data_IF_568740177314
#
_entry.id   IF_568740177314
#
_cell.length_a   1.000
_cell.length_b   1.000
_cell.length_c   1.000
_cell.angle_alpha   90.00
_cell.angle_beta   90.00
_cell.angle_gamma   90.00
#
_symmetry.space_group_name_H-M   'P 1'
#
loop_
_entity.id
_entity.type
_entity.pdbx_description
1 polymer ?
#
# COMPACT_ATOMS: atom_id res chain seq x y z
N UNK A 1 -38.69 15.64 -3.29
CA UNK A 1 -37.69 14.37 -3.09
C UNK A 1 -37.72 14.15 -4.84
N UNK A 2 -36.19 14.29 -5.25
CA UNK A 2 -35.89 14.33 -6.78
C UNK A 2 -35.07 12.92 -6.18
N UNK A 3 -36.04 11.74 -6.94
CA UNK A 3 -35.33 10.58 -7.14
C UNK A 3 -34.10 10.68 -7.83
N UNK A 4 -32.83 10.92 -7.23
CA UNK A 4 -31.56 10.77 -7.76
C UNK A 4 -31.56 9.50 -8.37
N UNK A 5 -31.83 9.54 -9.85
CA UNK A 5 -31.12 7.88 -10.65
C UNK A 5 -29.68 7.40 -9.77
N UNK A 6 -29.83 6.12 -9.26
CA UNK A 6 -28.70 5.44 -8.20
C UNK A 6 -28.11 4.84 -9.73
N UNK A 7 -26.96 5.67 -10.17
CA UNK A 7 -26.03 5.20 -11.65
C UNK A 7 -25.71 3.89 -10.99
N UNK A 8 -25.93 2.51 -11.60
CA UNK A 8 -25.10 1.50 -10.88
C UNK A 8 -23.88 1.70 -11.80
N UNK A 9 -22.57 1.41 -11.12
CA UNK A 9 -21.63 1.16 -11.98
C UNK A 9 -20.70 0.16 -11.59
N UNK A 10 -19.54 -0.30 -13.02
CA UNK A 10 -19.27 -1.58 -13.36
C UNK A 10 -18.46 -1.91 -12.45
N UNK A 11 -18.29 -1.28 -10.88
CA UNK A 11 -17.63 -2.10 -9.77
C UNK A 11 -18.59 -2.50 -8.87
N UNK A 12 -19.81 -1.99 -8.95
CA UNK A 12 -20.72 -2.71 -8.70
C UNK A 12 -21.18 -4.10 -8.91
N UNK A 13 -21.52 -4.10 -10.13
CA UNK A 13 -21.56 -5.51 -10.65
C UNK A 13 -20.36 -6.44 -10.24
N UNK A 14 -19.45 -5.89 -10.77
CA UNK A 14 -18.40 -6.96 -10.11
C UNK A 14 -18.67 -6.88 -8.65
N UNK A 15 -19.01 -6.43 -8.10
CA UNK A 15 -18.61 -6.89 -6.48
C UNK A 15 -19.92 -7.60 -6.83
N UNK A 16 -21.04 -7.62 -7.01
CA UNK A 16 -21.98 -8.46 -7.25
C UNK A 16 -21.40 -9.74 -7.71
N UNK A 17 -20.88 -9.85 -8.94
CA UNK A 17 -20.30 -11.50 -9.34
C UNK A 17 -19.69 -11.98 -8.35
N UNK A 18 -18.41 -10.83 -7.80
CA UNK A 18 -17.61 -11.83 -6.95
C UNK A 18 -18.31 -12.35 -5.93
N UNK A 19 -19.55 -11.71 -5.18
CA UNK A 19 -20.11 -12.39 -4.14
C UNK A 19 -20.97 -13.59 -4.91
N UNK A 20 -21.12 -13.76 -5.71
CA UNK A 20 -21.61 -14.52 -6.69
C UNK A 20 -21.04 -16.28 -6.68
N UNK A 21 -19.67 -15.83 -7.51
CA UNK A 21 -19.17 -16.67 -7.08
C UNK A 21 -18.35 -17.06 -6.18
N UNK A 22 -18.27 -16.29 -5.06
CA UNK A 22 -17.92 -17.30 -3.57
C UNK A 22 -18.48 -17.92 -3.17
N UNK A 23 -19.89 -17.74 -3.92
CA UNK A 23 -21.28 -18.47 -3.17
C UNK A 23 -21.31 -20.09 -4.07
N UNK A 24 -20.95 -19.62 -5.24
CA UNK A 24 -19.96 -21.15 -5.78
C UNK A 24 -19.02 -21.93 -5.41
N UNK A 25 -18.25 -21.34 -4.74
CA UNK A 25 -17.21 -21.94 -4.61
C UNK A 25 -17.29 -22.13 -3.08
N UNK A 26 -18.38 -21.89 -2.50
CA UNK A 26 -18.95 -22.56 -0.95
C UNK A 26 -20.12 -23.76 -1.35
N UNK A 27 -20.70 -23.67 -2.34
CA UNK A 27 -21.18 -24.83 -3.27
C UNK A 27 -20.51 -25.89 -2.79
N UNK A 28 -19.61 -25.59 -3.83
CA UNK A 28 -18.12 -26.49 -4.44
C UNK A 28 -17.29 -27.26 -3.38
N UNK A 29 -17.25 -26.30 -1.92
CA UNK A 29 -16.52 -26.82 -0.65
C UNK A 29 -16.74 -28.43 -0.02
N UNK A 30 -15.73 -29.10 -0.21
CA UNK A 30 -15.97 -30.32 0.64
C UNK A 30 -16.26 -30.38 2.23
N UNK A 31 -15.40 -29.65 2.72
CA UNK A 31 -16.09 -28.58 3.81
C UNK A 31 -16.87 -27.23 4.02
N UNK A 32 -18.21 -27.28 4.09
CA UNK A 32 -19.01 -26.56 4.36
C UNK A 32 -18.46 -25.89 5.10
N UNK A 33 -18.77 -26.27 6.42
CA UNK A 33 -18.51 -25.24 7.20
C UNK A 33 -17.10 -24.64 7.40
N UNK A 34 -16.34 -24.94 7.26
CA UNK A 34 -14.30 -24.31 6.87
C UNK A 34 -14.79 -23.30 5.67
N UNK A 35 -15.60 -23.51 4.88
CA UNK A 35 -15.97 -22.91 3.47
C UNK A 35 -16.77 -21.19 4.09
N UNK A 36 -17.69 -21.76 4.60
CA UNK A 36 -18.48 -20.47 5.49
C UNK A 36 -17.71 -19.64 6.46
N UNK A 37 -17.33 -20.32 7.68
CA UNK A 37 -16.90 -19.73 8.85
C UNK A 37 -15.16 -19.17 8.54
N UNK A 38 -14.57 -20.30 7.76
CA UNK A 38 -13.18 -20.03 7.26
C UNK A 38 -12.04 -20.79 8.34
N UNK A 39 -11.05 -20.74 7.54
CA UNK A 39 -10.52 -21.91 8.88
C UNK A 39 -9.85 -20.97 9.77
N UNK A 40 -9.50 -22.04 11.12
CA UNK A 40 -9.13 -21.28 12.48
C UNK A 40 -8.02 -20.38 12.17
N UNK A 41 -7.69 -19.01 12.56
CA UNK A 41 -6.75 -18.34 12.64
C UNK A 41 -6.86 -17.34 11.28
N UNK A 42 -8.01 -17.34 10.63
CA UNK A 42 -7.64 -16.34 9.43
C UNK A 42 -9.59 -15.91 8.99
N UNK A 43 -10.24 -17.13 9.50
CA UNK A 43 -11.77 -16.65 9.17
C UNK A 43 -12.12 -15.83 8.07
N UNK A 44 -11.54 -16.25 6.98
CA UNK A 44 -11.91 -15.20 5.58
C UNK A 44 -12.87 -16.50 4.57
N UNK A 45 -13.61 -17.15 5.17
CA UNK A 45 -14.41 -18.11 4.41
C UNK A 45 -15.69 -16.94 3.76
N UNK A 46 -16.63 -17.80 3.39
CA UNK A 46 -18.13 -16.82 2.46
C UNK A 46 -18.68 -15.83 3.45
N UNK A 47 -19.20 -16.29 4.95
CA UNK A 47 -19.65 -15.41 5.68
C UNK A 47 -18.99 -14.14 5.79
N UNK A 48 -17.66 -13.87 5.75
CA UNK A 48 -16.80 -12.18 5.99
C UNK A 48 -17.02 -12.13 3.93
N UNK A 49 -17.02 -13.02 2.87
CA UNK A 49 -17.17 -12.17 1.40
C UNK A 49 -19.05 -11.30 1.54
N UNK A 50 -19.85 -11.97 2.29
CA UNK A 50 -21.36 -11.36 2.21
C UNK A 50 -21.06 -10.02 3.80
N UNK A 51 -20.59 -10.35 4.36
CA UNK A 51 -19.89 -9.23 5.50
C UNK A 51 -19.27 -7.95 4.64
N UNK A 52 -18.06 -7.85 4.26
CA UNK A 52 -17.36 -7.35 2.88
C UNK A 52 -18.14 -6.97 2.08
N UNK A 53 -19.26 -7.33 1.43
CA UNK A 53 -20.18 -6.83 0.40
C UNK A 53 -21.16 -6.30 0.45
N UNK A 54 -21.71 -6.71 1.86
CA UNK A 54 -23.04 -5.66 2.51
C UNK A 54 -22.46 -4.20 3.31
N UNK A 55 -20.68 -4.40 3.63
CA UNK A 55 -20.39 -2.98 3.84
C UNK A 55 -20.42 -1.85 2.84
N UNK A 56 -19.26 -3.08 1.48
CA UNK A 56 -19.56 -2.20 0.01
C UNK A 56 -20.63 -1.83 -0.29
N UNK A 57 -21.82 -2.05 -0.42
CA UNK A 57 -23.24 -1.60 -0.48
C UNK A 57 -23.64 -0.41 0.47
N UNK A 58 -23.44 -0.57 1.38
CA UNK A 58 -24.08 0.29 2.75
C UNK A 58 -23.05 1.24 2.85
N UNK A 59 -22.26 1.43 2.73
CA UNK A 59 -20.99 2.65 2.44
C UNK A 59 -20.87 4.14 1.20
N UNK A 60 -20.92 2.66 0.17
CA UNK A 60 -21.29 2.93 -1.38
C UNK A 60 -22.40 3.87 -1.59
N UNK A 61 -23.64 3.54 -0.99
CA UNK A 61 -24.65 4.15 -0.98
C UNK A 61 -24.55 5.37 -0.05
N UNK A 62 -24.80 4.84 1.31
CA UNK A 62 -25.10 6.24 2.14
C UNK A 62 -23.96 6.89 2.99
N UNK A 63 -22.79 6.82 2.52
CA UNK A 63 -21.71 7.22 3.25
C UNK A 63 -21.19 8.10 2.07
N UNK A 64 -20.69 9.73 2.63
CA UNK A 64 -19.53 10.50 1.92
C UNK A 64 -18.22 10.79 2.58
N UNK A 65 -17.87 10.69 1.96
CA UNK A 65 -16.29 10.92 2.19
C UNK A 65 -15.96 12.50 2.88
N UNK A 66 -15.77 12.74 4.11
CA UNK A 66 -15.74 14.22 4.38
C UNK A 66 -14.16 14.52 4.38
N UNK A 67 -13.62 15.72 4.71
CA UNK A 67 -12.46 15.79 4.32
C UNK A 67 -11.51 15.90 6.06
N UNK A 68 -12.30 15.75 6.92
CA UNK A 68 -11.90 15.22 8.45
C UNK A 68 -11.43 13.88 8.75
N UNK A 69 -12.11 12.86 7.89
CA UNK A 69 -12.06 11.30 8.11
C UNK A 69 -9.99 11.06 7.70
N UNK A 70 -9.52 11.48 7.03
CA UNK A 70 -8.23 11.75 6.99
C UNK A 70 -6.74 12.21 7.93
N UNK A 71 -7.04 13.56 8.54
CA UNK A 71 -6.56 13.57 9.76
C UNK A 71 -6.83 12.19 10.96
N UNK A 72 -8.14 11.94 11.15
CA UNK A 72 -8.62 11.55 12.66
C UNK A 72 -7.96 9.90 11.72
N UNK A 73 -8.18 9.73 10.66
CA UNK A 73 -7.43 8.02 10.47
C UNK A 73 -5.83 8.05 10.22
N UNK A 74 -5.41 9.41 10.49
CA UNK A 74 -3.56 9.51 10.87
C UNK A 74 -3.50 9.44 12.10
N UNK A 75 -4.18 9.97 13.15
CA UNK A 75 -3.97 9.92 14.34
C UNK A 75 -4.18 8.49 14.89
N UNK A 76 -5.13 7.62 14.33
CA UNK A 76 -5.09 6.45 14.90
C UNK A 76 -3.96 5.53 14.11
N UNK A 77 -3.96 5.73 12.99
CA UNK A 77 -2.43 4.92 12.22
C UNK A 77 -1.40 5.15 13.03
N UNK A 78 -0.85 6.52 13.28
CA UNK A 78 -0.16 6.88 13.86
C UNK A 78 0.27 6.12 15.56
N UNK A 79 -1.19 5.93 16.05
CA UNK A 79 -1.07 5.10 17.40
C UNK A 79 -0.35 3.74 17.08
N UNK A 80 -1.22 3.27 16.13
CA UNK A 80 -0.33 1.81 15.65
C UNK A 80 0.69 2.04 15.64
N UNK A 81 1.53 2.92 14.76
CA UNK A 81 2.99 2.64 14.41
C UNK A 81 4.11 3.05 15.66
N UNK A 82 3.23 3.89 16.63
CA UNK A 82 4.20 4.25 17.57
C UNK A 82 3.94 2.90 18.57
N UNK A 83 3.08 2.25 18.68
CA UNK A 83 3.05 1.28 19.55
C UNK A 83 3.50 -0.11 18.91
N UNK A 84 4.22 -0.45 17.32
CA UNK A 84 4.68 -1.27 16.97
C UNK A 84 6.59 -0.61 17.00
N UNK A 85 6.62 0.48 17.09
CA UNK A 85 8.25 1.01 17.50
C UNK A 85 8.75 0.64 18.74
N UNK A 86 7.43 1.05 19.94
CA UNK A 86 7.84 0.54 21.46
C UNK A 86 8.19 -1.24 20.96
N UNK A 87 7.42 -1.19 21.04
CA UNK A 87 7.65 -3.60 20.40
C UNK A 87 8.98 -3.61 19.96
N UNK A 88 9.07 -2.89 18.98
CA UNK A 88 10.57 -3.19 18.34
C UNK A 88 11.32 -2.72 19.39
N UNK A 89 11.69 -1.83 19.99
CA UNK A 89 12.51 -1.45 21.12
C UNK A 89 12.22 -1.99 22.34
N UNK A 90 11.59 -3.16 22.23
CA UNK A 90 11.31 -4.32 23.49
C UNK A 90 10.45 -3.44 25.11
N UNK A 91 9.75 -2.57 24.61
CA UNK A 91 8.63 -2.04 25.24
C UNK A 91 7.34 -2.11 24.94
N UNK A 92 7.01 -3.01 25.76
CA UNK A 92 6.01 -3.99 25.86
C UNK A 92 4.93 -2.99 26.99
N UNK A 93 4.04 -2.18 26.39
CA UNK A 93 3.58 -0.80 27.28
C UNK A 93 1.74 -1.50 28.11
N UNK A 94 1.54 -2.59 26.94
CA UNK A 94 0.21 -3.03 27.10
C UNK A 94 0.85 -5.23 28.00
N UNK A 95 1.64 -5.13 28.03
CA UNK A 95 1.98 -6.34 28.01
C UNK A 95 1.67 -7.43 27.01
N UNK A 96 1.01 -7.54 26.00
CA UNK A 96 0.96 -8.22 24.98
C UNK A 96 1.63 -9.10 24.38
N UNK A 97 2.89 -9.08 24.86
CA UNK A 97 3.82 -10.68 24.84
C UNK A 97 4.41 -11.43 26.07
N UNK A 98 3.44 -11.72 27.03
CA UNK A 98 3.72 -11.74 28.19
C UNK A 98 2.93 -13.47 28.14
N UNK A 99 1.98 -13.69 27.28
CA UNK A 99 1.83 -14.98 26.91
C UNK A 99 2.43 -15.83 25.63
N UNK A 100 2.94 -14.72 24.80
CA UNK A 100 3.99 -15.21 23.14
C UNK A 100 5.08 -15.26 23.82
N UNK A 101 5.81 -16.53 23.80
CA UNK A 101 7.15 -17.30 23.54
C UNK A 101 8.19 -16.63 22.90
N UNK A 102 9.21 -16.36 23.60
CA UNK A 102 10.15 -15.64 23.31
C UNK A 102 10.96 -15.55 21.83
N UNK A 103 11.14 -16.55 21.21
CA UNK A 103 11.72 -17.32 19.85
C UNK A 103 9.80 -16.66 19.07
N UNK A 104 8.87 -16.71 19.54
CA UNK A 104 8.07 -16.15 18.71
C UNK A 104 7.32 -14.93 18.32
N UNK A 105 7.76 -14.30 19.38
CA UNK A 105 8.02 -12.45 19.44
C UNK A 105 7.99 -11.76 18.76
N UNK A 106 8.86 -11.98 17.47
CA UNK A 106 9.28 -11.67 16.31
C UNK A 106 8.04 -11.29 15.18
N UNK A 107 7.41 -12.64 15.24
CA UNK A 107 6.17 -12.43 14.32
C UNK A 107 5.07 -11.85 14.89
N UNK A 108 5.02 -11.37 15.77
CA UNK A 108 3.89 -10.59 16.40
C UNK A 108 4.30 -9.34 16.68
N UNK A 109 3.91 -8.44 15.95
CA UNK A 109 3.57 -6.90 16.30
C UNK A 109 2.46 -5.88 16.18
N UNK A 110 2.56 -4.70 16.71
CA UNK A 110 1.09 -3.76 17.38
C UNK A 110 0.07 -4.45 17.06
N UNK A 111 -0.75 -3.87 17.49
CA UNK A 111 -2.08 -4.84 17.78
C UNK A 111 -3.16 -5.70 16.21
N UNK A 112 -2.30 -5.52 15.60
CA UNK A 112 -2.31 -6.31 14.86
C UNK A 112 -2.08 -8.62 14.51
N UNK A 113 -0.96 -8.53 15.46
CA UNK A 113 -0.62 -10.09 15.97
C UNK A 113 0.34 -10.59 14.93
N UNK A 114 0.43 -9.82 13.86
CA UNK A 114 1.32 -10.66 12.68
C UNK A 114 1.99 -9.70 11.77
N UNK A 115 3.32 -9.96 11.77
CA UNK A 115 3.95 -8.63 10.56
C UNK A 115 3.77 -8.61 9.19
N UNK A 116 2.87 -10.21 8.67
CA UNK A 116 2.85 -9.54 7.15
C UNK A 116 1.55 -8.71 7.12
N UNK A 117 0.65 -9.41 7.69
CA UNK A 117 -1.24 -8.43 8.46
C UNK A 117 -0.85 -7.20 8.76
N UNK A 118 -0.23 -6.62 9.22
CA UNK A 118 1.00 -5.21 9.55
C UNK A 118 1.30 -4.84 8.33
N UNK A 119 2.03 -5.28 7.49
CA UNK A 119 3.11 -4.98 6.60
C UNK A 119 1.48 -4.31 5.41
N UNK A 120 0.28 -5.08 5.55
CA UNK A 120 -1.01 -5.32 4.28
C UNK A 120 -1.57 -3.94 5.14
N UNK A 121 -2.15 -3.43 6.10
CA UNK A 121 -2.03 -2.15 6.77
C UNK A 121 -1.46 -0.88 6.25
N UNK A 122 0.37 -1.15 6.37
CA UNK A 122 0.98 0.18 6.18
C UNK A 122 1.48 0.61 4.44
N UNK A 123 1.04 -0.70 3.74
CA UNK A 123 0.71 -0.78 1.96
C UNK A 123 -0.29 0.23 2.48
N UNK A 124 -1.47 0.11 2.86
CA UNK A 124 -2.64 0.65 2.76
C UNK A 124 -2.66 2.28 3.13
N UNK A 125 -1.47 2.73 4.47
CA UNK A 125 -2.26 3.65 5.26
C UNK A 125 -0.45 4.94 4.88
N UNK A 126 0.59 4.36 4.21
CA UNK A 126 1.52 5.37 4.01
C UNK A 126 1.56 6.10 2.81
N UNK A 127 0.94 5.12 1.86
CA UNK A 127 0.60 5.72 0.26
C UNK A 127 -0.46 6.47 0.81
N UNK A 128 -1.27 6.51 1.60
CA UNK A 128 -2.69 7.19 1.43
C UNK A 128 -2.06 8.83 1.96
N UNK A 129 -1.61 8.38 3.02
CA UNK A 129 -0.85 9.79 4.22
C UNK A 129 -0.44 10.91 2.84
N UNK A 130 0.24 9.94 2.56
CA UNK A 130 1.43 11.14 1.29
C UNK A 130 0.57 11.41 0.31
N UNK A 131 -0.66 11.13 -0.18
CA UNK A 131 -1.34 11.56 -1.24
C UNK A 131 -2.32 12.51 -0.46
N UNK A 132 -2.59 12.63 0.62
CA UNK A 132 -3.46 13.38 1.21
C UNK A 132 -2.55 14.57 2.08
N UNK A 133 -1.05 14.12 1.97
CA UNK A 133 -0.16 15.48 2.43
C UNK A 133 0.22 15.98 1.43
N UNK A 134 -0.04 15.66 0.02
CA UNK A 134 0.11 16.15 -1.71
C UNK A 134 -0.85 17.40 -1.64
N UNK A 135 -2.13 16.81 -1.28
CA UNK A 135 -3.23 17.60 -1.43
C UNK A 135 -4.07 18.40 -0.17
N UNK A 136 -3.26 18.27 0.61
CA UNK A 136 -3.62 19.18 2.06
C UNK A 136 -3.93 20.61 1.93
N UNK A 137 -4.74 20.93 2.13
CA UNK A 137 -5.02 22.42 1.98
C UNK A 137 -4.52 23.35 2.76
N UNK A 138 -4.42 22.97 4.08
CA UNK A 138 -3.49 23.62 5.01
C UNK A 138 -2.19 23.04 6.06
N UNK A 139 -1.22 23.90 6.06
CA UNK A 139 -0.48 23.94 6.66
C UNK A 139 -0.26 22.66 7.67
N UNK A 140 -1.29 22.92 8.86
CA UNK A 140 -1.51 22.14 9.58
C UNK A 140 -1.24 20.67 9.57
N UNK A 141 -2.17 20.19 8.04
CA UNK A 141 -2.55 18.78 7.41
C UNK A 141 -1.92 18.23 7.28
N UNK A 142 -0.69 18.85 6.40
CA UNK A 142 0.69 18.53 5.89
C UNK A 142 1.42 18.06 6.60
N UNK A 143 1.96 19.13 8.07
CA UNK A 143 2.40 18.84 9.02
C UNK A 143 2.23 17.59 9.55
N UNK A 144 0.96 17.18 9.84
CA UNK A 144 0.53 16.20 10.25
C UNK A 144 0.73 15.18 9.64
N UNK A 145 0.32 14.95 8.29
CA UNK A 145 0.71 13.80 7.31
C UNK A 145 2.00 13.31 7.11
N UNK A 146 3.06 14.38 7.46
CA UNK A 146 4.69 14.02 7.48
C UNK A 146 5.18 13.49 8.20
N UNK A 147 4.28 13.65 9.62
CA UNK A 147 4.88 12.91 10.81
C UNK A 147 4.10 11.59 11.03
N UNK A 148 3.52 11.24 10.51
CA UNK A 148 2.24 9.94 10.65
C UNK A 148 3.54 9.36 9.69
N UNK A 149 3.70 9.90 8.48
CA UNK A 149 4.49 9.31 7.51
C UNK A 149 5.97 8.97 8.28
N UNK A 150 6.62 10.02 8.76
CA UNK A 150 7.91 9.37 9.35
C UNK A 150 7.85 8.46 10.46
N UNK A 151 6.51 8.58 11.51
CA UNK A 151 6.36 7.29 12.12
C UNK A 151 6.25 6.15 11.29
N UNK A 152 5.26 6.25 9.94
CA UNK A 152 4.77 4.77 9.55
C UNK A 152 6.37 4.17 8.81
N UNK A 153 7.49 4.81 8.74
CA UNK A 153 8.78 4.64 8.14
C UNK A 153 9.65 3.63 9.36
N UNK A 154 9.37 4.44 10.49
CA UNK A 154 9.93 3.64 11.52
C UNK A 154 8.77 2.23 12.01
N UNK A 155 7.46 1.96 12.16
CA UNK A 155 7.06 1.53 11.77
C UNK A 155 7.51 0.20 10.69
N UNK A 156 7.50 0.66 9.45
CA UNK A 156 7.50 0.03 8.12
C UNK A 156 9.33 -0.95 8.64
N UNK A 157 10.26 -0.17 9.48
CA UNK A 157 11.05 -0.87 9.87
C UNK A 157 10.93 -2.15 11.19
N UNK A 158 10.31 -1.58 12.05
CA UNK A 158 9.51 -2.23 13.06
C UNK A 158 8.75 -3.67 12.40
N UNK A 159 8.09 -3.44 11.41
CA UNK A 159 7.26 -4.52 10.90
C UNK A 159 8.45 -6.14 10.49
N UNK A 160 9.27 -5.35 9.77
CA UNK A 160 10.93 -6.05 9.36
C UNK A 160 10.06 -7.39 8.13
N UNK A 161 9.32 -6.53 7.40
CA UNK A 161 8.56 -7.45 6.07
C UNK A 161 8.57 -6.92 4.80
N UNK A 162 9.43 -7.02 4.11
CA UNK A 162 9.67 -6.91 2.54
C UNK A 162 8.57 -6.54 1.40
N UNK A 163 7.57 -7.24 2.07
CA UNK A 163 6.03 -7.13 0.92
C UNK A 163 5.59 -5.67 1.59
N UNK A 164 6.15 -4.49 2.52
CA UNK A 164 5.71 -3.34 3.21
C UNK A 164 6.69 -2.59 1.85
N UNK A 165 7.80 -2.60 1.82
CA UNK A 165 8.47 -1.55 0.88
C UNK A 165 8.18 -2.02 -0.51
N UNK A 166 7.54 -3.34 -0.89
CA UNK A 166 6.90 -3.44 -2.51
C UNK A 166 5.67 -2.68 -2.42
N UNK A 167 4.76 -3.04 -1.44
CA UNK A 167 3.67 -2.57 -1.68
C UNK A 167 3.68 -1.24 -1.21
N UNK A 168 4.41 -0.30 -1.11
CA UNK A 168 4.75 1.40 -0.90
C UNK A 168 5.04 1.76 -2.00
N UNK A 169 6.27 1.14 -2.40
CA UNK A 169 6.93 1.84 -3.57
C UNK A 169 5.92 2.31 -4.90
N UNK A 170 5.16 0.97 -5.77
CA UNK A 170 4.78 1.43 -6.86
C UNK A 170 3.87 2.77 -6.42
N UNK A 171 2.81 3.03 -5.28
CA UNK A 171 2.22 4.15 -5.31
C UNK A 171 3.03 5.31 -5.07
N UNK A 172 3.90 5.12 -4.74
CA UNK A 172 5.00 6.42 -4.16
C UNK A 172 5.43 6.98 -5.94
N UNK A 173 5.86 5.79 -6.90
CA UNK A 173 5.81 6.63 -8.03
C UNK A 173 4.74 7.17 -8.78
N UNK A 174 3.86 6.06 -8.65
CA UNK A 174 2.23 6.43 -9.40
C UNK A 174 2.13 7.89 -8.87
N UNK A 175 2.37 7.89 -7.67
CA UNK A 175 1.96 9.69 -6.59
C UNK A 175 2.91 10.59 -7.19
N UNK A 176 3.96 10.39 -7.62
CA UNK A 176 5.44 11.32 -8.33
C UNK A 176 4.95 11.57 -9.37
N UNK A 177 4.52 10.75 -10.01
CA UNK A 177 4.19 10.89 -11.68
C UNK A 177 2.79 11.75 -11.28
N UNK A 178 1.59 11.53 -11.11
CA UNK A 178 0.80 12.83 -10.56
C UNK A 178 1.06 13.87 -10.23
N UNK A 179 2.29 14.18 -9.03
CA UNK A 179 2.62 15.51 -8.53
C UNK A 179 3.47 16.18 -9.64
N UNK A 180 4.25 15.54 -10.24
CA UNK A 180 4.91 16.28 -11.85
C UNK A 180 3.82 16.55 -12.95
N UNK A 181 2.76 15.72 -13.20
CA UNK A 181 1.91 16.72 -13.70
C UNK A 181 0.73 17.33 -13.31
N UNK A 182 -0.02 16.96 -12.24
CA UNK A 182 -0.19 18.10 -11.66
C UNK A 182 0.01 19.42 -11.34
N UNK A 183 1.35 19.59 -11.32
CA UNK A 183 2.36 21.09 -11.15
C UNK A 183 2.46 22.03 -12.72
N UNK A 184 2.79 20.90 -13.95
CA UNK A 184 2.69 21.73 -14.75
C UNK A 184 1.23 22.29 -15.07
N UNK A 185 0.35 21.36 -14.96
CA UNK A 185 -1.09 22.20 -15.08
C UNK A 185 -1.95 23.19 -14.61
N UNK A 186 -1.45 23.38 -13.13
CA UNK A 186 -1.36 24.29 -12.02
C UNK A 186 -0.91 25.64 -12.37
N UNK A 187 0.56 25.31 -13.06
CA UNK A 187 0.82 26.45 -13.62
C UNK A 187 0.44 26.97 -14.78
N UNK A 188 -0.01 26.89 -15.54
CA UNK A 188 -0.58 27.15 -16.87
C UNK A 188 -2.45 27.81 -16.12
N UNK A 189 -3.19 27.30 -15.39
CA UNK A 189 -4.41 27.71 -15.05
C UNK A 189 -4.09 29.40 -13.72
N UNK A 190 -2.95 29.29 -13.19
CA UNK A 190 -2.87 30.49 -12.55
C UNK A 190 -2.32 31.61 -13.61
N UNK A 191 -1.73 31.24 -14.80
CA UNK A 191 -1.60 32.37 -15.42
C UNK A 191 -2.67 33.00 -15.85
N UNK A 192 -4.35 32.15 -15.67
CA UNK A 192 -4.92 32.80 -16.40
C UNK A 192 -6.50 33.23 -15.37
N UNK A 193 -5.56 32.66 -13.93
CA UNK A 193 -7.28 33.31 -13.11
C UNK A 193 -6.47 34.24 -11.70
N UNK A 194 -5.09 34.26 -11.81
CA UNK A 194 -4.93 35.55 -10.52
C UNK A 194 -5.13 34.71 -9.12
N UNK A 195 -5.46 33.58 -9.41
CA UNK A 195 -5.92 33.16 -8.21
C UNK A 195 -4.34 32.58 -6.83
N UNK A 196 -4.27 33.35 -5.71
CA UNK A 196 -3.41 32.90 -4.54
C UNK A 196 -3.72 31.37 -4.00
N UNK A 197 -2.68 30.51 -4.29
CA UNK A 197 -2.10 29.52 -3.48
C UNK A 197 -3.26 28.55 -3.47
N UNK A 198 -3.04 27.73 -4.51
CA UNK A 198 -3.48 26.05 -4.29
C UNK A 198 -1.60 25.78 -4.05
N UNK A 199 -1.75 24.74 -2.92
CA UNK A 199 -0.79 23.56 -2.73
C UNK A 199 -0.33 23.26 -3.87
N UNK A 200 1.27 23.44 -4.07
CA UNK A 200 1.84 22.39 -5.13
C UNK A 200 1.86 21.25 -4.67
N UNK A 201 1.85 20.12 -5.24
CA UNK A 201 1.68 18.27 -4.86
C UNK A 201 2.66 17.68 -5.00
N UNK A 202 3.65 18.78 -5.57
CA UNK A 202 4.81 18.15 -5.81
C UNK A 202 5.70 18.40 -4.37
N UNK A 203 5.44 19.18 -3.93
CA UNK A 203 6.09 20.03 -2.94
C UNK A 203 5.64 18.77 -1.84
N UNK A 204 4.34 18.59 -2.04
CA UNK A 204 4.15 17.93 -0.64
C UNK A 204 4.65 16.34 -0.22
N UNK A 205 4.67 15.74 -1.75
CA UNK A 205 5.85 14.76 -2.17
C UNK A 205 6.87 14.67 -1.83
N UNK A 206 7.45 15.77 -2.06
CA UNK A 206 9.15 15.95 -1.43
C UNK A 206 9.36 15.85 0.13
N UNK A 207 8.07 16.89 0.51
CA UNK A 207 8.29 16.86 2.55
C UNK A 207 7.52 15.62 2.97
N UNK A 208 7.43 14.49 2.23
CA UNK A 208 6.57 13.70 2.80
C UNK A 208 7.80 12.68 2.70
N UNK A 209 8.50 12.59 1.54
CA UNK A 209 9.69 11.98 1.15
C UNK A 209 10.91 11.96 2.15
N UNK A 210 10.79 13.60 2.30
CA UNK A 210 11.79 13.61 3.76
C UNK A 210 11.19 13.20 4.97
N UNK A 211 10.25 13.56 5.20
CA UNK A 211 9.64 12.58 6.71
C UNK A 211 9.89 10.97 6.60
N UNK A 212 9.69 10.63 5.33
CA UNK A 212 10.26 8.76 5.32
C UNK A 212 11.33 9.03 5.77
N UNK A 213 12.31 9.01 4.66
CA UNK A 213 13.46 9.15 5.17
C UNK A 213 14.24 9.54 6.31
N UNK A 214 13.60 10.74 7.03
CA UNK A 214 14.28 11.19 8.43
C UNK A 214 13.50 9.84 9.14
N UNK A 215 12.30 9.23 9.33
CA UNK A 215 11.96 8.48 10.04
C UNK A 215 12.83 6.75 9.94
N UNK A 216 13.21 6.75 8.60
CA UNK A 216 14.01 5.40 8.72
C UNK A 216 15.45 5.99 9.01
N UNK A 217 16.23 6.89 8.69
CA UNK A 217 17.24 7.39 9.75
C UNK A 217 17.25 7.62 11.13
N UNK A 218 16.30 7.70 11.63
CA UNK A 218 16.51 7.97 13.26
C UNK A 218 16.10 6.50 14.04
N UNK A 219 15.20 5.66 12.91
CA UNK A 219 15.16 4.21 13.53
C UNK A 219 16.24 3.90 13.35
N UNK A 220 17.31 3.93 12.27
CA UNK A 220 18.60 3.36 11.93
C UNK A 220 19.53 3.71 13.49
N UNK A 221 19.36 4.67 13.58
CA UNK A 221 20.03 5.07 14.91
C UNK A 221 19.56 4.32 16.22
N UNK A 222 18.46 4.31 16.24
CA UNK A 222 17.91 3.90 17.60
C UNK A 222 17.99 2.41 17.95
N UNK A 223 17.89 1.37 16.33
CA UNK A 223 18.09 0.26 16.07
C UNK A 223 19.84 -0.14 16.81
N UNK A 224 20.20 0.41 15.98
CA UNK A 224 21.74 0.68 15.85
C UNK A 224 22.69 0.58 17.23
N UNK A 225 21.93 1.84 17.99
CA UNK A 225 22.73 2.48 19.13
C UNK A 225 22.39 2.14 20.25
N UNK A 226 20.92 1.48 20.71
CA UNK A 226 20.86 0.41 21.43
C UNK A 226 20.61 -0.95 21.31
N UNK A 227 21.22 -1.85 20.33
CA UNK A 227 21.32 -2.84 20.08
C UNK A 227 19.74 -3.58 20.04
N UNK A 228 18.67 -3.40 20.31
CA UNK A 228 17.38 -3.57 20.43
C UNK A 228 16.96 -3.85 19.52
N UNK A 229 16.20 -4.84 18.74
CA UNK A 229 15.26 -5.50 17.52
C UNK A 229 16.75 -5.45 16.39
N UNK A 230 17.87 -4.99 16.34
CA UNK A 230 18.82 -5.62 15.65
C UNK A 230 18.66 -6.48 15.17
N UNK A 231 19.27 -7.34 15.58
CA UNK A 231 19.35 -9.27 15.44
C UNK A 231 18.49 -10.00 14.57
N UNK A 232 16.85 -8.93 14.94
CA UNK A 232 15.91 -9.51 14.04
C UNK A 232 15.93 -9.15 12.82
N UNK A 233 16.32 -7.60 12.22
CA UNK A 233 16.81 -7.12 11.14
C UNK A 233 16.87 -8.31 9.72
N UNK A 234 16.06 -8.02 8.99
CA UNK A 234 16.18 -8.92 7.49
C UNK A 234 16.10 -8.33 6.37
N UNK A 235 16.25 -8.66 5.27
CA UNK A 235 16.08 -7.90 3.76
C UNK A 235 16.20 -6.21 3.65
N UNK A 236 15.42 -5.74 3.38
CA UNK A 236 15.42 -3.94 3.01
C UNK A 236 15.61 -3.24 4.51
N UNK A 237 15.04 -3.82 5.18
CA UNK A 237 15.32 -3.60 6.72
C UNK A 237 16.37 -3.63 7.54
N UNK A 238 17.87 -3.62 6.89
CA UNK A 238 19.09 -4.10 7.12
C UNK A 238 19.62 -3.04 6.57
N UNK A 239 19.18 -2.16 5.69
CA UNK A 239 19.85 -0.75 5.61
C UNK A 239 20.01 0.34 6.50
N UNK A 240 19.85 0.00 7.92
CA UNK A 240 19.93 0.70 8.79
C UNK A 240 21.46 0.40 9.42
N UNK A 241 22.11 0.07 8.76
CA UNK A 241 23.26 -0.20 8.67
C UNK A 241 24.44 0.47 7.92
N UNK A 242 23.65 1.41 7.22
CA UNK A 242 24.06 2.92 6.15
C UNK A 242 23.63 4.01 6.66
N UNK A 243 23.93 4.13 7.90
CA UNK A 243 23.21 5.37 8.65
C UNK A 243 23.68 6.58 8.08
N UNK A 244 25.16 6.14 7.59
CA UNK A 244 25.65 7.64 7.16
C UNK A 244 25.53 8.11 5.87
N UNK A 245 24.89 6.88 4.74
CA UNK A 245 24.34 7.40 3.40
C UNK A 245 23.05 7.91 4.06
N UNK A 246 22.04 7.32 5.03
CA UNK A 246 20.94 7.90 4.98
C UNK A 246 20.45 9.39 5.24
N UNK A 247 21.77 9.58 6.37
CA UNK A 247 21.61 11.05 7.27
C UNK A 247 21.57 11.76 5.80
N UNK A 248 22.52 11.60 4.88
CA UNK A 248 22.95 12.56 3.92
C UNK A 248 21.72 12.58 3.10
N UNK A 249 20.95 11.86 2.77
CA UNK A 249 19.76 11.98 1.61
C UNK A 249 18.81 12.24 2.37
N UNK A 250 18.98 11.98 3.40
CA UNK A 250 17.63 13.04 4.75
C UNK A 250 18.34 14.60 4.51
N UNK A 251 19.34 15.01 4.95
CA UNK A 251 19.96 16.13 4.47
C UNK A 251 19.71 16.98 3.71
N UNK A 252 19.52 16.01 2.04
CA UNK A 252 19.43 16.56 0.88
C UNK A 252 17.93 16.85 0.55
N UNK A 253 17.14 15.88 1.01
CA UNK A 253 15.72 15.50 0.67
C UNK A 253 15.34 17.32 1.49
N UNK A 254 15.36 17.13 2.66
CA UNK A 254 15.03 18.35 3.73
C UNK A 254 15.49 19.95 3.04
N UNK A 255 16.58 20.07 2.81
CA UNK A 255 17.34 20.94 2.15
C UNK A 255 16.34 21.55 0.79
N UNK A 256 16.86 20.30 -0.17
CA UNK A 256 16.17 20.10 -1.79
C UNK A 256 14.19 20.81 -1.48
N UNK A 257 13.40 20.46 0.12
CA UNK A 257 12.15 20.69 -0.08
C UNK A 257 11.98 22.29 0.21
N UNK A 258 13.09 22.82 1.03
CA UNK A 258 13.03 23.99 1.67
C UNK A 258 13.07 24.89 0.55
N UNK A 259 14.24 24.26 -0.41
CA UNK A 259 14.61 25.33 -1.42
C UNK A 259 13.92 25.58 -2.92
N UNK A 260 13.05 24.20 -2.83
CA UNK A 260 11.94 24.26 -3.71
C UNK A 260 10.72 24.77 -3.50
N UNK A 261 10.42 24.79 -2.34
CA UNK A 261 9.14 25.73 -1.44
C UNK A 261 9.40 26.83 -1.37
N UNK A 262 10.77 27.91 -0.65
CA UNK A 262 11.01 28.87 -1.27
C UNK A 262 11.12 29.74 -2.53
N UNK A 263 11.55 29.15 -3.66
CA UNK A 263 11.74 29.51 -5.10
C UNK A 263 10.38 29.11 -5.44
N UNK A 264 9.66 28.63 -5.17
CA UNK A 264 7.78 28.70 -5.66
C UNK A 264 7.07 29.21 -5.24
N UNK A 265 7.76 30.12 -3.79
CA UNK A 265 7.14 30.82 -3.14
C UNK A 265 7.13 32.26 -4.16
N UNK A 266 8.83 32.68 -4.48
CA UNK A 266 9.17 33.59 -5.13
C UNK A 266 8.72 33.90 -6.27
N UNK A 267 8.35 32.74 -6.89
CA UNK A 267 7.87 32.99 -8.23
C UNK A 267 6.10 33.09 -8.04
N UNK A 268 5.94 33.17 -7.41
CA UNK A 268 4.47 33.49 -7.28
C UNK A 268 4.02 35.02 -6.65
N UNK A 269 5.33 35.36 -5.71
CA UNK A 269 4.68 36.64 -5.57
C UNK A 269 5.36 37.42 -6.87
N UNK A 270 6.20 37.37 -7.77
CA UNK A 270 6.85 38.03 -9.23
C UNK A 270 5.79 37.48 -10.21
N UNK A 271 4.57 36.77 -10.07
CA UNK A 271 3.22 37.01 -11.22
C UNK A 271 2.21 37.93 -10.53
N UNK A 272 1.94 38.76 -9.88
CA UNK A 272 1.25 39.30 -9.21
C UNK A 272 1.51 41.08 -9.82
N UNK A 273 2.79 41.08 -10.08
CA UNK A 273 3.09 42.39 -11.10
C UNK A 273 2.50 42.43 -12.15
N UNK A 274 2.06 43.52 -12.58
CA UNK A 274 1.49 43.32 -14.34
C UNK A 274 2.43 44.23 -14.98
N UNK A 275 3.87 42.94 -16.10
CA UNK A 275 3.98 43.93 -16.71
C UNK A 275 4.52 42.84 -18.39
N UNK A 276 4.70 43.73 -18.62
CA UNK A 276 4.00 43.74 -20.49
C UNK A 276 5.03 42.36 -21.04
N UNK A 277 3.84 41.66 -21.81
CA UNK A 277 4.02 40.45 -21.99
C UNK A 277 4.99 39.93 -23.71
N UNK A 278 6.46 40.52 -23.33
CA UNK A 278 7.21 40.13 -24.80
C UNK A 278 8.66 39.43 -24.17
N UNK A 279 9.21 38.88 -22.87
CA UNK A 279 9.90 38.86 -22.71
C UNK A 279 9.40 36.97 -22.18
N UNK A 280 8.72 36.68 -22.17
CA UNK A 280 7.96 35.52 -21.25
C UNK A 280 8.40 33.58 -21.87
N UNK A 281 8.37 33.97 -23.31
CA UNK A 281 8.48 32.61 -24.21
C UNK A 281 10.33 32.20 -23.74
N UNK A 282 11.05 32.85 -23.80
CA UNK A 282 12.62 32.68 -23.83
C UNK A 282 12.98 32.26 -22.36
N UNK A 283 12.56 32.56 -21.53
CA UNK A 283 12.69 32.13 -20.41
C UNK A 283 11.65 30.91 -19.90
N UNK A 284 10.66 30.90 -20.69
CA UNK A 284 9.54 29.30 -20.18
C UNK A 284 10.50 28.16 -20.60
N UNK A 285 11.17 28.15 -21.60
CA UNK A 285 12.34 27.33 -22.05
C UNK A 285 13.49 26.79 -21.37
N UNK A 286 14.07 28.16 -20.86
CA UNK A 286 15.52 27.48 -19.76
C UNK A 286 14.93 27.06 -18.37
N UNK A 287 13.38 27.56 -17.93
CA UNK A 287 13.43 26.42 -16.29
C UNK A 287 12.96 25.59 -16.62
N UNK A 288 12.02 24.83 -17.80
CA UNK A 288 11.81 23.58 -18.19
C UNK A 288 13.50 23.01 -18.13
N UNK A 289 13.90 23.41 -18.77
CA UNK A 289 15.33 22.34 -19.04
C UNK A 289 16.04 22.10 -17.75
N UNK A 290 16.19 23.03 -16.73
CA UNK A 290 16.95 23.04 -15.23
C UNK A 290 16.50 21.81 -14.24
N UNK A 291 14.75 21.97 -14.68
CA UNK A 291 13.67 20.88 -13.49
C UNK A 291 14.32 19.69 -14.39
N UNK A 292 13.97 19.99 -15.45
CA UNK A 292 14.05 18.55 -15.83
C UNK A 292 15.77 17.40 -15.81
N UNK A 293 16.96 18.67 -15.74
CA UNK A 293 18.35 17.71 -15.05
C UNK A 293 18.06 17.44 -13.95
N UNK A 294 17.26 18.53 -13.06
CA UNK A 294 17.48 17.88 -11.72
C UNK A 294 16.65 17.06 -11.17
N UNK A 295 15.37 16.60 -11.96
CA UNK A 295 14.51 15.55 -11.84
C UNK A 295 15.50 14.21 -12.24
N UNK A 296 15.90 14.20 -13.46
CA UNK A 296 16.79 12.96 -13.82
C UNK A 296 18.25 12.92 -13.17
N UNK A 297 18.59 13.84 -12.29
CA UNK A 297 19.99 13.52 -11.53
C UNK A 297 19.56 12.66 -10.34
N UNK A 298 18.06 13.41 -9.54
CA UNK A 298 17.74 12.53 -8.73
C UNK A 298 17.38 11.13 -8.63
N UNK A 299 16.29 11.26 -9.75
CA UNK A 299 16.22 9.56 -10.18
C UNK A 299 17.58 9.06 -11.13
N UNK A 300 18.37 9.48 -11.24
CA UNK A 300 19.61 9.23 -11.54
C UNK A 300 20.89 8.93 -10.22
N UNK A 301 20.77 9.34 -9.12
CA UNK A 301 21.00 9.06 -7.97
C UNK A 301 20.41 8.28 -7.15
N UNK A 302 18.76 8.17 -7.35
CA UNK A 302 18.22 6.82 -6.97
C UNK A 302 18.41 5.84 -7.21
N UNK A 303 18.69 5.71 -8.67
CA UNK A 303 19.05 4.34 -9.01
C UNK A 303 20.46 3.87 -9.22
N UNK A 304 21.25 5.13 -9.01
CA UNK A 304 22.82 4.81 -8.81
C UNK A 304 23.04 4.51 -7.35
N UNK A 305 22.24 4.56 -6.17
CA UNK A 305 22.40 4.41 -5.19
C UNK A 305 21.55 3.27 -5.42
N UNK A 306 20.44 2.79 -5.87
CA UNK A 306 20.00 1.14 -5.94
C UNK A 306 20.68 0.44 -6.74
N UNK A 307 21.57 1.07 -7.84
CA UNK A 307 22.85 -0.19 -8.35
C UNK A 307 24.46 -0.25 -7.28
N UNK A 308 24.67 0.66 -6.33
CA UNK A 308 25.53 0.69 -5.77
C UNK A 308 25.53 -0.21 -4.65
N UNK A 309 24.17 -0.19 -4.00
CA UNK A 309 23.53 -0.93 -2.90
C UNK A 309 23.64 -2.54 -3.69
N UNK A 310 23.32 -2.70 -4.88
CA UNK A 310 23.37 -4.06 -5.51
C UNK A 310 24.53 -4.63 -5.77
N UNK A 311 25.12 -3.68 -5.92
CA UNK A 311 26.72 -4.17 -6.64
C UNK A 311 27.56 -4.22 -5.66
N UNK A 312 27.62 -3.77 -4.18
CA UNK A 312 28.42 -3.80 -3.22
C UNK A 312 28.00 -4.71 -2.33
N UNK A 313 26.36 -5.15 -2.50
CA UNK A 313 26.26 -6.45 -1.63
C UNK A 313 26.29 -7.78 -2.35
N UNK A 314 26.45 -7.51 -3.87
CA UNK A 314 25.92 -8.68 -5.03
C UNK A 314 26.83 -10.06 -4.92
N UNK A 315 27.29 -10.81 -3.96
CA UNK A 315 27.44 -12.03 -4.18
C UNK A 315 26.26 -12.72 -3.70
N UNK A 316 24.89 -12.67 -2.79
CA UNK A 316 24.19 -12.96 -2.25
C UNK A 316 22.60 -12.66 -2.77
N UNK A 317 22.40 -11.46 -3.85
CA UNK A 317 21.19 -11.23 -3.65
C UNK A 317 20.99 -11.32 -5.26
N UNK A 318 21.32 -12.04 -5.95
CA UNK A 318 20.62 -12.40 -7.31
C UNK A 318 19.39 -13.33 -7.33
N UNK A 319 19.76 -14.28 -6.26
CA UNK A 319 18.31 -15.66 -5.38
C UNK A 319 17.28 -14.49 -5.67
N UNK A 320 17.10 -13.37 -5.57
CA UNK A 320 15.75 -12.75 -5.46
C UNK A 320 15.11 -12.96 -6.62
N UNK A 321 16.01 -12.63 -7.55
CA UNK A 321 15.78 -12.96 -9.23
C UNK A 321 15.26 -13.98 -9.72
N UNK A 322 16.04 -15.36 -9.09
CA UNK A 322 15.70 -16.48 -9.07
C UNK A 322 14.19 -17.50 -8.84
N UNK A 323 13.69 -17.59 -9.11
CA UNK A 323 12.05 -18.47 -8.76
C UNK A 323 12.15 -19.67 -8.75
N UNK A 324 12.79 -20.30 -7.38
CA UNK A 324 12.86 -21.92 -6.80
C UNK A 324 11.85 -21.82 -5.67
N UNK A 325 11.98 -22.99 -5.34
CA UNK A 325 11.42 -23.54 -4.04
C UNK A 325 11.16 -22.34 -2.74
N UNK A 326 13.02 -21.76 -2.58
CA UNK A 326 12.91 -21.14 -1.62
C UNK A 326 12.46 -19.60 -1.36
N UNK A 327 12.44 -19.14 -2.92
CA UNK A 327 11.95 -17.60 -3.15
C UNK A 327 10.59 -17.76 -2.04
N UNK A 328 11.45 -16.10 -1.39
CA UNK A 328 10.55 -15.44 -0.68
C UNK A 328 9.65 -16.22 0.29
N UNK A 329 10.79 -17.10 1.22
CA UNK A 329 10.90 -17.61 2.21
C UNK A 329 9.63 -19.07 1.90
N UNK A 330 10.02 -19.18 1.19
CA UNK A 330 9.31 -20.80 0.39
C UNK A 330 8.01 -20.29 -0.05
N UNK A 331 7.40 -19.39 -0.50
CA UNK A 331 6.35 -18.95 -1.32
C UNK A 331 6.72 -19.83 -2.60
N UNK A 332 7.59 -19.27 -3.38
CA UNK A 332 7.92 -20.51 -4.40
C UNK A 332 7.51 -22.16 -4.46
N UNK A 333 7.73 -22.32 -3.45
CA UNK A 333 7.47 -24.05 -2.95
C UNK A 333 5.85 -24.08 -3.15
N UNK A 334 5.20 -23.23 -2.69
CA UNK A 334 3.85 -23.12 -2.19
C UNK A 334 3.12 -22.82 -3.53
N UNK A 335 3.29 -21.88 -4.44
CA UNK A 335 2.66 -21.44 -5.71
C UNK A 335 3.26 -22.65 -6.48
N UNK A 336 4.29 -23.17 -7.27
CA UNK A 336 4.53 -24.45 -7.68
C UNK A 336 3.36 -25.02 -7.19
N UNK A 337 3.61 -25.77 -6.33
CA UNK A 337 2.56 -26.82 -5.56
C UNK A 337 0.70 -26.54 -5.76
N UNK A 338 0.45 -25.16 -5.12
CA UNK A 338 -0.83 -24.87 -5.54
C UNK A 338 -1.32 -24.85 -7.37
N UNK A 339 0.05 -24.82 -7.89
CA UNK A 339 -0.02 -24.77 -9.66
C UNK A 339 -0.48 -26.09 -9.91
N UNK A 340 0.17 -27.10 -9.23
CA UNK A 340 0.00 -28.19 -9.72
C UNK A 340 -1.57 -28.75 -9.26
N UNK A 341 -1.96 -28.53 -7.85
CA UNK A 341 -3.51 -28.57 -7.54
C UNK A 341 -3.77 -28.09 -8.66
N UNK A 342 -3.97 -26.95 -8.88
CA UNK A 342 -4.93 -26.63 -9.67
C UNK A 342 -5.15 -26.84 -11.61
N UNK A 343 -4.31 -27.55 -11.84
CA UNK A 343 -4.38 -28.02 -13.12
C UNK A 343 -4.51 -29.58 -12.73
N UNK A 344 -4.45 -30.13 -11.50
CA UNK A 344 -5.11 -31.16 -11.40
C UNK A 344 -6.40 -30.96 -11.45
N UNK A 345 -7.28 -30.25 -11.06
CA UNK A 345 -8.47 -30.02 -10.47
C UNK A 345 -9.61 -30.47 -11.21
N UNK A 346 -11.22 -31.02 -11.16
CA UNK A 346 -12.05 -31.13 -12.24
C UNK A 346 -12.09 -29.79 -12.61
N UNK A 347 -12.85 -29.97 -13.73
CA UNK A 347 -12.88 -28.39 -14.91
C UNK A 347 -14.07 -27.84 -14.15
N UNK A 348 -15.07 -27.83 -13.14
CA UNK A 348 -16.11 -27.14 -13.02
C UNK A 348 -15.20 -26.73 -11.83
N UNK A 349 -14.16 -26.93 -10.78
CA UNK A 349 -13.55 -26.78 -9.73
C UNK A 349 -12.23 -25.73 -10.17
N UNK A 350 -11.82 -25.77 -11.17
CA UNK A 350 -10.94 -25.23 -12.32
C UNK A 350 -12.12 -23.76 -12.76
N UNK A 351 -12.52 -24.05 -12.91
CA UNK A 351 -14.24 -22.76 -13.02
C UNK A 351 -14.35 -22.16 -11.82
N UNK A 352 -15.17 -22.70 -11.24
CA UNK A 352 -15.92 -22.29 -9.56
C UNK A 352 -14.94 -21.93 -8.15
N UNK A 353 -13.98 -22.47 -8.46
CA UNK A 353 -13.20 -23.09 -7.35
C UNK A 353 -13.12 -24.76 -6.63
N UNK A 354 -12.67 -24.76 -5.68
CA UNK A 354 -12.52 -25.72 -5.03
C UNK A 354 -13.03 -25.71 -3.52
N UNK A 355 -13.77 -24.52 -2.97
CA UNK A 355 -14.16 -24.27 -2.31
C UNK A 355 -13.37 -23.12 -1.19
N UNK A 356 -14.00 -22.11 -0.72
CA UNK A 356 -13.35 -21.02 0.37
C UNK A 356 -12.75 -21.37 1.17
N UNK A 357 -11.45 -20.71 1.42
CA UNK A 357 -10.57 -21.31 2.33
C UNK A 357 -9.91 -22.76 2.35
N UNK A 358 -10.12 -23.50 1.29
CA UNK A 358 -10.06 -24.70 0.83
C UNK A 358 -8.16 -25.20 0.72
N UNK A 359 -7.32 -24.13 0.89
CA UNK A 359 -5.67 -23.96 0.47
C UNK A 359 -5.31 -25.39 1.35
N UNK A 360 -5.38 -25.23 2.56
CA UNK A 360 -5.07 -26.02 4.16
C UNK A 360 -5.83 -27.69 3.53
N UNK A 361 -7.04 -27.64 3.47
CA UNK A 361 -7.04 -29.04 2.75
C UNK A 361 -6.45 -29.87 1.42
N UNK A 362 -6.31 -28.84 0.61
CA UNK A 362 -5.35 -29.06 -0.69
C UNK A 362 -4.48 -29.89 -0.08
N UNK A 363 -3.57 -28.59 0.29
CA UNK A 363 -2.30 -29.04 0.30
C UNK A 363 -1.51 -30.10 1.52
N UNK A 364 -2.39 -30.10 2.71
CA UNK A 364 -2.47 -31.47 3.61
C UNK A 364 -2.72 -32.72 2.88
N UNK A 365 -3.46 -32.76 2.06
CA UNK A 365 -4.02 -34.28 1.69
C UNK A 365 -3.13 -34.49 0.59
N UNK A 366 -1.91 -33.78 -0.40
CA UNK A 366 -0.96 -33.69 -0.83
C UNK A 366 0.34 -33.69 -0.75
N UNK A 367 0.88 -32.96 0.17
CA UNK A 367 2.00 -32.39 0.09
C UNK A 367 2.04 -32.71 1.79
N UNK A 368 1.59 -33.15 2.98
CA UNK A 368 1.94 -32.82 4.23
C UNK A 368 3.22 -33.19 4.51
N UNK A 369 3.62 -34.36 4.26
CA UNK A 369 5.22 -35.20 4.66
C UNK A 369 6.25 -34.37 4.05
N UNK A 370 6.44 -33.56 2.64
CA UNK A 370 6.94 -33.29 2.18
C UNK A 370 7.06 -31.76 2.19
N UNK A 371 5.91 -30.94 2.78
CA UNK A 371 5.89 -29.77 3.03
C UNK A 371 6.20 -29.54 4.33
N UNK A 372 6.08 -30.77 5.42
CA UNK A 372 6.92 -30.43 6.86
C UNK A 372 8.50 -30.49 6.98
N UNK A 373 8.73 -31.63 6.10
CA UNK A 373 10.09 -31.55 5.86
C UNK A 373 10.99 -30.42 4.97
N UNK A 374 10.21 -29.63 4.51
CA UNK A 374 11.10 -28.70 3.30
C UNK A 374 10.72 -27.36 4.26
N UNK A 375 9.75 -27.07 4.60
CA UNK A 375 9.54 -25.55 5.16
C UNK A 375 9.29 -25.91 6.99
N UNK A 376 9.10 -26.90 7.56
CA UNK A 376 8.71 -27.26 8.86
C UNK A 376 7.20 -27.39 9.29
N UNK A 377 6.68 -26.43 8.31
CA UNK A 377 5.12 -26.14 8.83
C UNK A 377 4.11 -26.75 7.78
N UNK A 378 2.79 -26.54 7.50
CA UNK A 378 1.81 -26.73 6.52
C UNK A 378 1.25 -25.67 6.58
N UNK A 379 1.34 -24.91 5.18
CA UNK A 379 0.78 -23.61 4.34
C UNK A 379 -0.90 -23.77 4.64
N UNK A 380 -1.56 -22.76 5.16
CA UNK A 380 -2.57 -22.91 5.05
C UNK A 380 -3.72 -21.62 3.87
N UNK A 381 -2.64 -20.88 3.15
CA UNK A 381 -2.45 -20.18 2.46
C UNK A 381 -1.88 -20.22 1.39
N UNK A 382 -2.05 -19.20 0.18
CA UNK A 382 -1.61 -18.85 -1.20
C UNK A 382 -0.24 -18.29 -0.81
N UNK A 383 0.15 -17.05 0.30
CA UNK A 383 0.65 -16.06 0.12
C UNK A 383 0.55 -15.22 -0.82
N UNK A 384 -0.54 -15.37 -1.91
CA UNK A 384 -0.93 -14.11 -2.91
C UNK A 384 -2.25 -14.75 -3.14
N UNK A 385 -2.92 -13.45 -2.78
CA UNK A 385 -4.33 -13.42 -3.11
C UNK A 385 -5.15 -13.54 -4.17
N UNK A 386 -4.44 -13.20 -5.16
CA UNK A 386 -4.40 -13.37 -6.91
C UNK A 386 -4.60 -15.40 -7.20
N UNK A 387 -3.25 -15.92 -6.46
CA UNK A 387 -3.51 -17.39 -6.70
C UNK A 387 -4.55 -17.93 -5.50
N UNK A 388 -4.81 -17.27 -4.56
CA UNK A 388 -5.68 -17.62 -3.29
C UNK A 388 -6.93 -17.66 -3.93
N UNK A 389 -7.46 -16.94 -5.24
CA UNK A 389 -9.04 -16.86 -5.31
C UNK A 389 -8.85 -17.90 -6.50
N UNK A 390 -7.96 -17.62 -7.44
CA UNK A 390 -7.60 -19.00 -8.53
C UNK A 390 -7.85 -20.12 -7.72
N UNK A 391 -7.48 -20.43 -6.87
CA UNK A 391 -7.57 -21.95 -6.53
C UNK A 391 -9.03 -22.40 -5.57
N UNK A 392 -9.36 -21.30 -5.11
CA UNK A 392 -10.37 -21.20 -3.91
C UNK A 392 -11.68 -20.88 -4.30
N UNK A 393 -11.48 -20.22 -5.47
CA UNK A 393 -13.18 -19.38 -6.08
C UNK A 393 -12.51 -19.81 -7.38
N UNK A 394 -11.72 -20.76 -8.36
CA UNK A 394 -11.66 -20.82 -9.68
C UNK A 394 -11.23 -19.54 -10.79
N UNK A 395 -11.52 -19.71 -12.00
CA UNK A 395 -11.54 -18.22 -12.77
C UNK A 395 -12.26 -17.32 -12.91
N UNK A 396 -13.75 -17.77 -12.55
CA UNK A 396 -14.81 -16.97 -12.29
C UNK A 396 -14.17 -15.84 -11.26
N UNK A 397 -13.80 -16.74 -9.66
CA UNK A 397 -13.81 -15.77 -8.87
C UNK A 397 -12.45 -14.87 -8.89
N UNK A 398 -11.40 -15.49 -9.59
CA UNK A 398 -10.38 -14.41 -10.31
C UNK A 398 -10.93 -13.35 -11.31
N UNK A 399 -11.32 -13.49 -12.43
CA UNK A 399 -11.80 -12.54 -13.13
C UNK A 399 -12.44 -11.68 -12.61
N UNK A 400 -13.79 -12.56 -11.10
CA UNK A 400 -14.60 -10.92 -11.06
C UNK A 400 -13.77 -10.22 -9.92
N UNK A 401 -12.92 -11.01 -9.56
CA UNK A 401 -12.12 -10.10 -8.34
C UNK A 401 -11.20 -8.82 -9.17
N UNK A 402 -10.09 -8.92 -10.33
CA UNK A 402 -9.38 -8.44 -10.94
C UNK A 402 -10.86 -7.45 -11.65
N UNK A 403 -12.07 -7.64 -12.24
CA UNK A 403 -12.79 -6.48 -12.28
C UNK A 403 -13.23 -5.91 -11.71
N UNK A 404 -13.82 -5.86 -10.09
CA UNK A 404 -13.81 -5.11 -9.55
C UNK A 404 -12.60 -4.06 -9.07
N UNK A 405 -11.15 -4.80 -8.73
CA UNK A 405 -10.30 -3.82 -8.34
C UNK A 405 -9.75 -2.43 -9.95
N UNK A 406 -9.85 -3.96 -11.63
CA UNK A 406 -9.60 -2.40 -12.55
C UNK A 406 -10.41 -1.38 -12.24
N UNK A 407 -11.98 -1.72 -12.41
CA UNK A 407 -13.32 -0.62 -12.77
C UNK A 407 -12.97 0.01 -11.50
N UNK A 408 -12.83 -0.23 -10.27
CA UNK A 408 -12.40 0.75 -9.02
C UNK A 408 -11.38 1.69 -9.33
N UNK A 409 -10.01 1.66 -9.86
CA UNK A 409 -8.92 2.24 -10.13
C UNK A 409 -9.30 3.05 -11.50
N UNK A 410 -10.15 2.76 -12.37
CA UNK A 410 -10.59 3.29 -13.72
C UNK A 410 -11.48 4.51 -12.85
N UNK A 411 -12.54 4.42 -12.18
CA UNK A 411 -13.67 5.54 -11.05
C UNK A 411 -12.59 6.09 -10.73
N UNK A 412 -11.74 5.78 -9.74
CA UNK A 412 -10.75 6.67 -9.16
C UNK A 412 -9.76 7.66 -9.86
N UNK A 413 -9.40 7.14 -11.04
CA UNK A 413 -8.59 7.98 -11.90
C UNK A 413 -9.58 8.86 -12.56
N UNK A 414 -10.44 8.75 -13.03
CA UNK A 414 -11.99 9.82 -13.41
C UNK A 414 -11.90 10.65 -12.16
N UNK A 415 -12.46 10.60 -11.43
CA UNK A 415 -12.70 10.62 -9.97
C UNK A 415 -11.55 11.69 -9.60
N UNK A 416 -10.27 11.50 -9.25
CA UNK A 416 -9.46 12.38 -9.03
C UNK A 416 -9.35 13.67 -9.69
N UNK A 417 -9.57 13.52 -11.28
CA UNK A 417 -9.74 14.80 -12.50
C UNK A 417 -10.67 16.15 -11.62
N UNK A 418 -11.55 15.55 -10.75
CA UNK A 418 -13.27 16.29 -10.47
C UNK A 418 -13.09 16.44 -8.80
N UNK A 419 -12.32 15.62 -8.19
CA UNK A 419 -12.23 15.78 -6.65
C UNK A 419 -10.42 15.40 -6.42
N UNK A 420 -9.98 15.80 -5.89
CA UNK A 420 -8.46 15.68 -5.13
C UNK A 420 -8.72 14.56 -4.10
N UNK A 421 -9.79 14.75 -2.80
CA UNK A 421 -10.28 14.11 -2.11
C UNK A 421 -9.75 12.71 -2.04
N UNK A 422 -10.00 12.40 -3.17
CA UNK A 422 -10.28 10.33 -3.77
C UNK A 422 -8.69 10.22 -4.18
N UNK A 423 -7.92 10.91 -4.17
CA UNK A 423 -6.26 10.60 -4.20
C UNK A 423 -5.98 9.47 -3.30
N UNK A 424 -6.20 10.13 -1.82
CA UNK A 424 -5.80 8.98 -1.11
C UNK A 424 -5.89 7.64 -0.89
N UNK A 425 -7.44 7.63 -0.95
CA UNK A 425 -7.83 6.09 -1.22
C UNK A 425 -7.60 5.34 -2.57
N UNK A 426 -7.22 6.40 -3.45
CA UNK A 426 -6.98 5.42 -4.61
C UNK A 426 -5.13 4.87 -4.18
N UNK A 427 -4.55 5.74 -3.76
CA UNK A 427 -3.02 5.86 -3.50
C UNK A 427 -2.71 4.73 -2.94
N UNK A 428 -3.92 4.52 -1.40
CA UNK A 428 -3.81 3.28 -0.74
C UNK A 428 -4.31 1.43 -1.07
N UNK A 429 -5.45 2.28 -2.13
CA UNK A 429 -6.11 0.84 -2.88
C UNK A 429 -4.69 0.59 -3.29
N UNK A 430 -4.09 1.17 -4.45
CA UNK A 430 -2.98 0.46 -5.01
C UNK A 430 -1.90 -0.24 -4.40
N UNK A 431 -1.59 0.24 -3.09
CA UNK A 431 -0.37 -0.24 -2.11
C UNK A 431 -1.39 -1.62 -1.93
N UNK A 432 -2.61 -1.39 -1.29
CA UNK A 432 -3.12 -2.87 -0.64
C UNK A 432 -2.96 -3.78 -2.27
N UNK A 433 -3.21 -3.72 -3.13
CA UNK A 433 -3.55 -4.05 -4.67
C UNK A 433 -1.90 -5.09 -4.69
N UNK A 434 -0.81 -3.72 -4.81
CA UNK A 434 0.71 -4.76 -5.02
C UNK A 434 0.93 -5.68 -4.29
N UNK A 435 0.61 -4.99 -2.88
CA UNK A 435 1.33 -6.09 -1.66
C UNK A 435 0.12 -7.36 -1.83
N UNK A 436 -0.85 -7.72 -2.13
CA UNK A 436 -1.52 -8.45 -2.45
C UNK A 436 -0.81 -9.47 -3.59
N UNK A 437 0.06 -9.46 -4.02
CA UNK A 437 0.53 -10.48 -4.85
C UNK A 437 1.63 -11.10 -3.84
N UNK A 438 2.33 -10.60 -2.75
CA UNK A 438 3.06 -11.13 -2.08
C UNK A 438 2.43 -11.40 -0.66
N UNK A 439 1.29 -11.36 -0.49
CA UNK A 439 0.56 -11.79 0.57
C UNK A 439 -0.93 -12.17 0.32
N UNK A 440 -1.83 -12.39 1.25
CA UNK A 440 -3.35 -12.70 1.38
C UNK A 440 -4.35 -11.87 1.94
N UNK A 441 -5.37 -11.88 1.45
CA UNK A 441 -6.47 -11.53 2.13
C UNK A 441 -6.55 -11.99 3.72
N UNK A 442 -6.71 -11.18 4.87
CA UNK A 442 -7.02 -11.10 5.69
C UNK A 442 -7.82 -10.04 6.62
N UNK A 443 -8.55 -10.62 7.53
CA UNK A 443 -9.94 -10.12 8.36
C UNK A 443 -9.96 -8.96 9.11
N UNK A 444 -8.63 -8.43 9.05
CA UNK A 444 -8.35 -7.29 9.97
C UNK A 444 -7.77 -6.10 8.53
N UNK A 445 -7.15 -6.25 7.84
CA UNK A 445 -7.36 -5.56 6.61
C UNK A 445 -7.63 -5.13 5.33
N UNK A 446 -8.33 -6.96 5.06
CA UNK A 446 -8.89 -7.04 3.82
C UNK A 446 -10.04 -5.92 3.61
N UNK A 447 -11.07 -5.81 4.81
CA UNK A 447 -12.41 -4.65 5.15
C UNK A 447 -11.80 -3.15 4.72
N UNK A 448 -10.81 -3.01 4.91
CA UNK A 448 -10.32 -1.43 4.58
C UNK A 448 -10.28 -1.23 3.14
N UNK A 449 -9.42 -2.38 2.23
CA UNK A 449 -9.79 -2.35 0.64
C UNK A 449 -11.05 -2.05 0.55
N UNK A 450 -11.84 -2.84 0.97
CA UNK A 450 -13.12 -2.68 0.32
C UNK A 450 -13.78 -1.29 0.60
N UNK A 451 -13.33 -0.88 1.86
CA UNK A 451 -14.65 0.32 2.47
C UNK A 451 -13.84 1.58 1.55
N UNK A 452 -12.49 1.15 1.08
CA UNK A 452 -12.27 2.48 -0.12
C UNK A 452 -12.56 2.26 -1.53
N UNK A 453 -12.96 1.11 -1.74
CA UNK A 453 -13.77 0.74 -3.01
C UNK A 453 -15.38 1.19 -2.86
N UNK A 454 -15.49 1.07 -2.05
CA UNK A 454 -17.16 1.57 -1.55
C UNK A 454 -17.21 3.26 -1.69
N UNK A 455 -16.31 3.89 -0.91
CA UNK A 455 -15.69 5.24 -0.62
C UNK A 455 -15.72 5.95 -1.78
N UNK A 456 -15.18 5.29 -2.51
CA UNK A 456 -15.06 5.74 -3.82
C UNK A 456 -16.01 5.85 -5.28
N UNK A 457 -16.78 4.59 -5.10
CA UNK A 457 -18.11 4.09 -5.86
C UNK A 457 -18.73 5.37 -5.56
N UNK A 458 -19.21 5.74 -3.95
CA UNK A 458 -20.06 6.53 -3.52
C UNK A 458 -19.58 7.68 -4.34
N UNK A 459 -18.31 8.41 -3.89
CA UNK A 459 -18.65 9.73 -4.50
C UNK A 459 -18.49 9.69 -6.32
N UNK A 460 -17.76 8.57 -6.87
CA UNK A 460 -18.48 8.29 -8.19
C UNK A 460 -20.13 8.86 -8.22
N UNK A 461 -20.98 8.28 -7.59
CA UNK A 461 -22.39 8.56 -7.53
C UNK A 461 -22.71 10.23 -7.84
N UNK A 462 -22.36 10.77 -7.17
CA UNK A 462 -22.71 12.12 -6.24
C UNK A 462 -21.67 13.00 -7.45
N UNK A 463 -20.50 12.59 -8.03
CA UNK A 463 -19.65 13.36 -9.23
C UNK A 463 -20.35 13.66 -10.28
#
# INVERSE_FOLDING_TARGET
AVSKKHTILASDVFMVLFLIAGFFAFLAAKDRMAAFTGELGRRCGFAFLLLVGAAYICVAVGCSVKEWIYPVFACVSGLTYLMSILQHLEIDLFHLYASIRFDQRSMFISTFGNINIYASFLCLTIPLFMAAGMYADKCWKRVLYTVVLFFGEMAVIAANSDVAYIGIGVPMVVLLLAGIRNRVKTYDDRMVIGQKSACDPFLGWLIGCAGIVLGYTVMAFLTTGTGKGYDKLTGLAKLVDHRLILTIVSIVLVIGSLLYGWGSRKKADCVVAPKKASKSVRDKKRTTGCWKIIFWSVVGILILTAFVTVVTGANNQWEIFTFDDEWGNYRGYVWNRLFRIYQDLPFVNKVFGAGNESIYTLMSARYSDEMIEVTGTVYDSAHNEYLQYLVTMGIVGLITYLGLIISSVVNGVKLVKKDPLCMPLLAGMIGYVVQAFVNVEQPITTPFLFLFLALMAGMRRRS
#
